data_IF_616392337648
#
_entry.id   IF_616392337648
#
_cell.length_a   1.000
_cell.length_b   1.000
_cell.length_c   1.000
_cell.angle_alpha   90.00
_cell.angle_beta   90.00
_cell.angle_gamma   90.00
#
_symmetry.space_group_name_H-M   'P 1'
#
loop_
_entity.id
_entity.type
_entity.pdbx_description
1 polymer ?
#
# COMPACT_ATOMS: atom_id res chain seq x y z
N UNK A 1 -17.00 -4.68 24.96
CA UNK A 1 -16.23 -4.78 24.84
C UNK A 1 -15.20 -3.53 24.80
N UNK A 2 -14.62 -4.02 25.22
CA UNK A 2 -13.18 -3.48 26.49
C UNK A 2 -12.08 -2.91 25.54
N UNK A 3 -11.66 -1.98 24.82
CA UNK A 3 -10.47 -2.07 24.14
C UNK A 3 -9.73 -1.94 25.38
N UNK A 4 -8.71 -2.40 25.23
CA UNK A 4 -7.02 -2.22 26.30
C UNK A 4 -7.13 -1.16 26.54
N UNK A 5 -7.63 0.12 26.45
CA UNK A 5 -7.08 1.05 26.86
C UNK A 5 -6.69 0.97 27.90
N UNK A 6 -5.55 1.85 28.27
CA UNK A 6 -4.52 1.93 29.43
C UNK A 6 -5.51 2.30 30.11
N UNK A 7 -4.75 2.11 31.63
CA UNK A 7 -5.82 3.08 32.68
C UNK A 7 -4.94 4.28 32.56
N UNK A 8 -5.83 5.85 32.69
CA UNK A 8 -5.15 6.93 32.45
C UNK A 8 -3.61 6.91 33.92
N UNK A 9 -3.96 6.34 34.79
CA UNK A 9 -3.27 6.81 35.77
C UNK A 9 -1.76 5.45 36.01
N UNK A 10 -1.61 4.63 35.15
CA UNK A 10 -0.14 4.18 35.01
C UNK A 10 0.99 5.01 34.24
N UNK A 11 1.89 5.06 34.61
CA UNK A 11 3.41 5.78 34.62
C UNK A 11 4.18 5.18 32.83
N UNK A 12 3.89 6.10 32.30
CA UNK A 12 4.22 5.83 30.75
C UNK A 12 5.68 4.98 31.07
N UNK A 13 5.59 3.92 30.83
CA UNK A 13 7.02 3.09 30.41
C UNK A 13 8.09 4.30 29.78
N UNK A 14 8.70 4.55 29.83
CA UNK A 14 9.85 5.30 28.84
C UNK A 14 11.31 4.11 28.81
N UNK A 15 11.07 3.14 28.65
CA UNK A 15 12.14 2.24 28.46
C UNK A 15 11.47 2.09 26.80
N UNK A 16 12.72 1.90 25.61
CA UNK A 16 12.58 1.47 24.18
C UNK A 16 11.65 0.60 23.83
N UNK A 17 10.43 0.17 23.21
CA UNK A 17 9.93 -0.79 22.79
C UNK A 17 10.77 -1.95 22.32
N UNK A 18 10.62 -2.94 22.48
CA UNK A 18 11.60 -3.72 21.94
C UNK A 18 10.59 -5.12 20.96
N UNK A 19 11.34 -5.00 19.50
CA UNK A 19 10.83 -5.51 18.50
C UNK A 19 11.09 -7.00 18.32
N UNK A 20 10.23 -7.84 17.49
CA UNK A 20 11.01 -8.70 17.10
C UNK A 20 10.45 -8.67 15.25
N UNK A 21 11.50 -9.07 14.65
CA UNK A 21 11.45 -8.90 13.17
C UNK A 21 11.37 -10.04 12.40
N UNK A 22 10.06 -10.56 11.54
CA UNK A 22 9.42 -11.49 10.87
C UNK A 22 9.59 -11.16 9.62
N UNK A 23 10.67 -11.64 8.59
CA UNK A 23 11.20 -11.46 7.55
C UNK A 23 11.78 -12.18 6.64
N UNK A 24 12.22 -11.28 5.54
CA UNK A 24 12.81 -11.76 4.43
C UNK A 24 12.19 -11.69 3.26
N UNK A 25 11.10 -10.43 3.56
CA UNK A 25 10.15 -10.43 2.26
C UNK A 25 11.41 -8.97 1.40
N UNK A 26 10.65 -8.95 0.25
CA UNK A 26 11.57 -7.60 -0.40
C UNK A 26 11.31 -6.13 0.14
N UNK A 27 10.55 -5.98 0.91
CA UNK A 27 10.75 -4.71 1.78
C UNK A 27 11.50 -4.57 3.15
N UNK A 28 12.22 -5.93 3.41
CA UNK A 28 12.57 -5.65 4.76
C UNK A 28 14.23 -4.77 5.16
N UNK A 29 14.65 -4.69 3.83
CA UNK A 29 15.52 -3.33 3.99
C UNK A 29 14.99 -2.10 4.50
N UNK A 30 13.71 -1.53 3.40
CA UNK A 30 13.31 -0.49 3.86
C UNK A 30 12.54 -0.79 5.30
N UNK A 31 12.26 -1.58 5.95
CA UNK A 31 11.19 -1.72 7.40
C UNK A 31 12.84 -1.62 8.30
N UNK A 32 13.75 -2.57 8.35
CA UNK A 32 14.98 -1.96 9.30
C UNK A 32 15.50 -0.24 9.19
N UNK A 33 15.90 0.13 8.07
CA UNK A 33 16.01 1.22 7.78
C UNK A 33 15.11 2.66 8.35
N UNK A 34 13.89 2.11 8.38
CA UNK A 34 12.80 2.36 9.23
C UNK A 34 12.76 2.46 10.71
N UNK A 35 13.20 1.43 11.48
CA UNK A 35 13.30 0.83 12.81
C UNK A 35 14.81 1.52 13.21
N UNK A 36 15.39 1.65 12.23
CA UNK A 36 16.68 2.69 12.59
C UNK A 36 16.71 4.06 13.01
N UNK A 37 15.62 4.75 12.49
CA UNK A 37 15.32 5.65 12.83
C UNK A 37 14.25 6.27 13.55
N UNK A 38 13.59 5.48 13.83
CA UNK A 38 12.41 5.19 14.77
C UNK A 38 12.96 5.69 16.31
N UNK A 39 12.24 6.59 17.00
CA UNK A 39 12.33 6.99 18.49
C UNK A 39 11.30 6.10 18.86
N UNK A 40 11.89 5.53 19.68
CA UNK A 40 11.25 4.95 21.15
C UNK A 40 11.29 3.49 20.81
N UNK A 41 11.63 2.78 19.95
CA UNK A 41 11.68 1.14 19.91
C UNK A 41 12.62 0.83 19.55
N UNK A 42 13.36 -0.35 19.49
CA UNK A 42 14.37 -1.25 18.46
C UNK A 42 14.10 -2.47 18.49
N UNK A 43 14.72 -2.85 17.32
CA UNK A 43 14.68 -4.21 16.71
C UNK A 43 15.49 -5.19 17.68
N UNK A 44 15.37 -6.20 18.28
CA UNK A 44 15.90 -7.08 19.48
C UNK A 44 16.31 -8.36 18.88
N UNK A 45 15.05 -8.81 18.16
CA UNK A 45 15.20 -10.11 17.43
C UNK A 45 14.75 -10.11 16.29
N UNK A 46 15.60 -11.39 15.73
CA UNK A 46 14.98 -11.35 14.06
C UNK A 46 14.88 -13.23 13.79
N UNK A 47 14.30 -13.42 13.10
CA UNK A 47 13.87 -14.37 12.13
C UNK A 47 13.94 -13.95 10.85
N UNK A 48 14.93 -14.87 10.01
CA UNK A 48 15.07 -14.62 8.33
C UNK A 48 15.17 -15.93 7.64
N UNK A 49 14.33 -16.96 7.30
CA UNK A 49 14.95 -17.59 6.78
C UNK A 49 16.10 -18.23 5.71
N UNK A 50 16.56 -16.58 5.18
CA UNK A 50 17.43 -15.90 4.01
C UNK A 50 18.42 -15.45 5.02
N UNK A 51 18.88 -15.45 6.02
CA UNK A 51 19.58 -15.43 7.17
C UNK A 51 20.72 -14.16 6.66
N UNK A 52 21.16 -14.02 5.75
CA UNK A 52 22.57 -13.43 5.61
C UNK A 52 23.01 -11.88 5.52
N UNK A 53 21.23 -11.46 5.10
CA UNK A 53 21.11 -9.59 4.88
C UNK A 53 20.52 -9.52 6.24
N UNK A 54 20.23 -9.93 7.06
CA UNK A 54 18.99 -9.74 7.58
C UNK A 54 20.62 -9.20 9.06
N UNK A 55 21.52 -10.31 9.56
CA UNK A 55 22.71 -10.46 10.42
C UNK A 55 23.41 -9.44 10.14
N UNK A 56 24.10 -8.54 8.98
CA UNK A 56 24.68 -7.36 8.61
C UNK A 56 24.13 -6.10 9.03
N UNK A 57 22.63 -5.77 8.62
CA UNK A 57 21.82 -4.94 9.42
C UNK A 57 21.27 -4.37 10.54
N UNK A 58 21.31 -5.28 11.63
CA UNK A 58 20.50 -5.35 12.36
C UNK A 58 20.97 -4.78 13.90
N UNK A 59 22.37 -4.76 13.75
CA UNK A 59 23.26 -3.93 14.05
C UNK A 59 23.28 -4.42 16.03
N UNK A 60 22.74 -5.76 16.17
CA UNK A 60 23.44 -6.92 17.02
C UNK A 60 22.09 -7.16 18.02
N UNK A 61 21.13 -7.38 17.07
CA UNK A 61 19.65 -8.17 17.51
C UNK A 61 19.76 -9.73 17.20
N UNK A 62 19.31 -10.40 18.11
CA UNK A 62 19.27 -12.19 18.35
C UNK A 62 18.91 -12.39 17.29
N UNK A 63 19.21 -13.79 16.61
CA UNK A 63 18.69 -14.37 15.25
C UNK A 63 18.16 -15.53 16.29
N UNK A 64 17.42 -15.91 15.75
CA UNK A 64 16.12 -17.43 15.95
C UNK A 64 16.17 -18.07 14.69
N UNK A 65 16.21 -19.62 15.19
CA UNK A 65 16.05 -20.38 14.06
C UNK A 65 14.19 -20.42 14.08
N UNK A 66 13.39 -19.72 14.46
CA UNK A 66 11.54 -20.14 13.78
C UNK A 66 11.72 -18.71 15.10
N UNK A 67 10.27 -18.33 14.00
CA UNK A 67 9.09 -17.19 14.90
C UNK A 67 8.54 -17.67 16.42
N UNK A 68 8.76 -19.21 16.50
CA UNK A 68 8.11 -19.40 18.13
C UNK A 68 9.10 -19.30 19.15
N UNK A 69 10.48 -20.40 18.92
CA UNK A 69 12.27 -19.77 19.55
C UNK A 69 12.06 -18.22 20.03
N UNK A 70 11.58 -17.21 18.59
CA UNK A 70 11.63 -15.96 19.23
C UNK A 70 10.73 -15.77 19.94
N UNK A 71 9.62 -15.35 20.15
CA UNK A 71 8.59 -15.19 20.87
C UNK A 71 8.74 -15.88 22.00
N UNK A 72 9.47 -17.22 22.33
CA UNK A 72 9.09 -17.43 23.56
C UNK A 72 10.81 -17.40 24.55
N UNK A 73 11.73 -17.05 23.64
CA UNK A 73 13.07 -16.38 24.20
C UNK A 73 13.07 -15.15 24.46
N UNK A 74 12.09 -14.02 23.84
CA UNK A 74 12.38 -12.58 24.20
C UNK A 74 10.73 -12.11 24.73
N UNK A 75 11.76 -11.18 25.61
CA UNK A 75 10.25 -10.63 26.05
C UNK A 75 10.11 -9.37 24.88
N UNK A 76 8.77 -9.45 23.81
CA UNK A 76 8.68 -8.62 22.70
C UNK A 76 7.75 -7.82 23.41
N UNK A 77 7.64 -6.58 22.96
CA UNK A 77 6.61 -5.89 22.98
C UNK A 77 5.22 -6.01 21.74
N UNK A 78 6.61 -5.86 20.79
CA UNK A 78 5.52 -6.28 19.53
C UNK A 78 6.60 -6.16 17.96
N UNK A 79 5.80 -7.38 17.34
CA UNK A 79 6.67 -7.74 15.84
C UNK A 79 6.34 -7.41 14.69
N UNK A 80 7.27 -6.81 13.76
CA UNK A 80 6.98 -6.85 12.92
C UNK A 80 6.88 -7.59 11.52
N UNK A 81 6.00 -8.04 10.68
CA UNK A 81 5.76 -9.37 9.96
C UNK A 81 6.12 -8.87 8.42
N UNK A 82 7.31 -8.91 8.04
CA UNK A 82 8.15 -8.82 6.51
C UNK A 82 8.07 -9.77 5.93
N UNK A 83 6.94 -11.04 6.15
CA UNK A 83 6.93 -12.08 5.34
C UNK A 83 5.95 -12.64 4.02
N UNK A 84 6.00 -13.59 3.32
CA UNK A 84 4.96 -13.93 2.14
C UNK A 84 3.36 -13.34 2.73
N UNK A 85 2.52 -13.38 1.92
CA UNK A 85 1.42 -12.87 2.40
C UNK A 85 0.51 -14.26 3.08
N UNK A 86 1.26 -15.37 2.13
CA UNK A 86 0.84 -16.92 2.38
C UNK A 86 1.02 -17.08 4.29
N UNK A 87 1.92 -16.57 5.26
CA UNK A 87 2.26 -16.89 5.89
C UNK A 87 2.27 -15.97 7.24
N UNK A 88 1.33 -14.62 7.13
CA UNK A 88 1.42 -13.23 7.87
C UNK A 88 0.03 -14.04 8.71
N UNK A 89 -0.52 -14.67 8.29
CA UNK A 89 -1.89 -15.12 9.26
C UNK A 89 -1.37 -15.91 10.20
N UNK A 90 -0.17 -16.67 10.10
CA UNK A 90 0.08 -17.66 10.99
C UNK A 90 1.06 -17.07 11.79
N UNK A 91 1.94 -16.24 11.38
CA UNK A 91 2.76 -15.05 12.06
C UNK A 91 1.65 -14.15 12.95
N UNK A 92 0.89 -13.72 12.48
CA UNK A 92 -0.17 -13.07 13.20
C UNK A 92 -1.23 -13.66 14.83
N UNK A 93 -1.25 -14.78 14.15
CA UNK A 93 -1.48 -15.76 15.13
C UNK A 93 -0.69 -16.42 16.46
N UNK A 94 0.37 -16.09 16.17
CA UNK A 94 1.49 -16.89 16.45
C UNK A 94 1.40 -15.70 17.64
N UNK A 95 2.02 -14.13 17.10
CA UNK A 95 1.98 -13.01 18.24
C UNK A 95 0.85 -12.60 18.99
N UNK A 96 -0.28 -12.80 18.36
CA UNK A 96 -1.84 -12.90 19.31
C UNK A 96 -1.75 -14.00 20.58
N UNK A 97 -1.28 -15.17 20.63
CA UNK A 97 -1.39 -16.27 21.50
C UNK A 97 -0.10 -15.85 22.48
N UNK A 98 1.26 -15.05 22.15
CA UNK A 98 1.91 -14.54 23.09
C UNK A 98 1.44 -13.10 23.46
N UNK A 99 0.31 -12.90 23.44
CA UNK A 99 0.24 -10.82 23.64
C UNK A 99 1.06 -10.33 22.93
N UNK A 100 1.60 -10.28 21.85
CA UNK A 100 2.44 -9.14 21.20
C UNK A 100 1.98 -8.33 20.31
N UNK A 101 1.93 -7.68 20.34
CA UNK A 101 1.55 -6.20 18.95
C UNK A 101 2.07 -6.66 17.66
N UNK A 102 1.43 -6.40 16.69
CA UNK A 102 1.91 -6.60 15.22
C UNK A 102 1.90 -5.47 14.55
N UNK A 103 2.92 -4.92 13.98
CA UNK A 103 3.22 -4.45 12.99
C UNK A 103 2.94 -5.79 11.18
N UNK A 104 2.41 -5.71 10.12
CA UNK A 104 2.39 -6.62 9.09
C UNK A 104 2.25 -5.56 8.12
N UNK A 105 3.41 -6.34 7.52
CA UNK A 105 3.21 -5.67 5.78
C UNK A 105 1.86 -6.30 5.04
N UNK A 106 1.29 -5.19 4.01
CA UNK A 106 0.11 -5.83 3.42
C UNK A 106 0.06 -6.73 1.95
N UNK A 107 -0.78 -7.33 1.64
CA UNK A 107 -2.37 -7.42 2.37
C UNK A 107 -2.00 -8.23 3.37
N UNK A 108 -2.76 -8.37 4.64
CA UNK A 108 -3.41 -9.04 5.76
C UNK A 108 -3.06 -10.23 5.45
N UNK A 109 -3.72 -10.72 4.60
CA UNK A 109 -4.06 -11.91 4.28
C UNK A 109 -4.21 -12.21 2.61
N UNK A 110 -4.68 -13.22 1.95
CA UNK A 110 -4.85 -13.64 0.78
C UNK A 110 -6.03 -12.79 0.37
N UNK A 111 -6.64 -13.69 0.91
CA UNK A 111 -8.27 -12.67 0.64
C UNK A 111 -9.43 -11.92 1.47
N UNK A 112 -9.92 -11.86 1.41
CA UNK A 112 -10.88 -10.51 2.32
C UNK A 112 -11.48 -11.80 3.41
N UNK A 113 -11.75 -12.82 3.41
CA UNK A 113 -12.54 -13.75 4.22
C UNK A 113 -11.96 -14.60 5.27
N UNK A 114 -10.46 -14.47 4.94
CA UNK A 114 -9.59 -14.79 5.55
C UNK A 114 -9.06 -13.88 6.73
N UNK A 115 -8.83 -12.54 6.19
CA UNK A 115 -8.58 -11.61 7.00
C UNK A 115 -9.80 -11.77 7.83
N UNK A 116 -11.19 -11.15 7.36
CA UNK A 116 -12.14 -11.35 8.51
C UNK A 116 -11.90 -12.50 9.03
N UNK A 117 -11.46 -13.55 9.21
CA UNK A 117 -11.08 -14.77 9.76
C UNK A 117 -9.81 -14.49 11.25
N UNK A 118 -8.76 -14.20 10.88
CA UNK A 118 -7.96 -13.78 11.16
C UNK A 118 -8.52 -12.60 12.62
N UNK A 119 -9.11 -11.86 12.24
CA UNK A 119 -9.46 -10.90 12.78
C UNK A 119 -10.18 -11.50 14.40
N UNK A 120 -11.33 -11.75 13.64
CA UNK A 120 -12.29 -12.67 14.83
C UNK A 120 -11.23 -13.85 15.29
N UNK A 121 -10.21 -14.28 15.20
CA UNK A 121 -9.84 -15.18 15.97
C UNK A 121 -9.19 -14.69 16.79
N UNK A 122 -8.10 -13.56 16.61
CA UNK A 122 -6.92 -12.87 17.18
C UNK A 122 -7.91 -11.76 18.34
N UNK A 123 -9.16 -11.44 17.90
CA UNK A 123 -10.31 -10.47 18.68
C UNK A 123 -9.31 -9.42 19.04
N UNK A 124 -9.73 -9.01 20.78
CA UNK A 124 -9.12 -7.08 21.13
C UNK A 124 -7.67 -7.48 22.03
N UNK A 125 -7.19 -9.33 22.14
CA UNK A 125 -6.30 -9.51 22.56
C UNK A 125 -5.13 -9.18 22.54
N UNK A 126 -4.79 -8.39 20.79
CA UNK A 126 -3.61 -7.56 20.35
C UNK A 126 -4.03 -6.80 19.67
N UNK A 127 -3.00 -6.03 19.69
CA UNK A 127 -3.19 -4.77 18.12
C UNK A 127 -2.78 -4.75 16.97
N UNK A 128 -2.87 -4.91 16.21
CA UNK A 128 -2.35 -5.19 14.70
C UNK A 128 -2.41 -4.08 13.71
N UNK A 129 -2.04 -3.34 13.05
CA UNK A 129 -1.33 -2.26 12.22
C UNK A 129 -1.14 -3.02 10.83
N UNK A 130 -1.78 -2.53 9.69
CA UNK A 130 -0.99 -3.11 8.47
C UNK A 130 -0.03 -2.13 8.15
N UNK A 131 0.58 -2.25 7.27
CA UNK A 131 1.44 -1.93 6.63
C UNK A 131 1.00 -0.72 5.47
N UNK A 132 -0.12 -0.26 5.05
CA UNK A 132 -0.41 0.87 3.87
C UNK A 132 0.42 2.24 4.07
N UNK A 133 1.55 1.68 3.88
CA UNK A 133 2.10 2.92 4.22
C UNK A 133 2.51 4.00 3.03
N UNK A 134 1.94 4.33 2.09
CA UNK A 134 1.69 5.18 1.24
C UNK A 134 0.97 6.40 1.48
N UNK A 135 -0.66 6.14 2.50
CA UNK A 135 -0.72 7.31 3.50
C UNK A 135 0.13 8.22 3.70
N UNK A 136 1.25 7.70 4.32
CA UNK A 136 2.00 8.65 4.91
C UNK A 136 3.07 9.31 4.26
N UNK A 137 3.16 9.33 2.76
CA UNK A 137 4.05 9.84 1.66
C UNK A 137 3.45 11.31 1.92
N UNK A 138 4.73 12.18 1.80
CA UNK A 138 4.60 13.61 2.24
C UNK A 138 3.58 14.51 1.52
N UNK A 139 3.29 13.91 -0.22
CA UNK A 139 2.20 14.88 -0.99
C UNK A 139 1.07 14.34 -0.74
N UNK A 140 1.06 13.45 -0.12
CA UNK A 140 -0.48 12.62 -0.09
C UNK A 140 -1.33 13.36 1.51
N UNK A 141 -0.32 13.86 2.45
CA UNK A 141 -0.36 14.12 3.52
C UNK A 141 -0.87 15.75 3.74
N UNK A 142 0.11 16.03 2.21
CA UNK A 142 -0.09 17.54 1.44
C UNK A 142 -1.48 17.97 1.32
N UNK A 143 -1.95 17.18 0.23
CA UNK A 143 -3.30 16.78 0.04
C UNK A 143 -4.08 17.16 0.35
N UNK A 144 -3.74 15.90 1.41
CA UNK A 144 -5.03 15.76 2.82
C UNK A 144 -5.37 17.32 3.29
N UNK A 145 -4.29 18.11 3.29
CA UNK A 145 -4.45 19.49 4.43
C UNK A 145 -5.18 20.55 3.37
N UNK A 146 -4.60 20.38 1.80
CA UNK A 146 -5.27 21.22 1.36
C UNK A 146 -6.97 21.07 1.37
N UNK A 147 -7.56 19.49 1.10
CA UNK A 147 -8.67 18.98 1.28
C UNK A 147 -9.24 19.67 2.57
N UNK A 148 -8.75 19.34 3.90
CA UNK A 148 -9.43 19.79 5.26
C UNK A 148 -9.49 21.33 5.20
N UNK A 149 -8.56 22.24 4.51
CA UNK A 149 -8.26 23.12 4.58
C UNK A 149 -9.19 23.77 3.66
N UNK A 150 -10.49 23.23 2.93
CA UNK A 150 -11.23 23.59 1.91
C UNK A 150 -10.67 24.19 0.77
N UNK A 151 -9.49 23.92 0.71
CA UNK A 151 -8.46 24.92 -0.61
C UNK A 151 -9.44 24.65 -1.81
N UNK A 152 -10.10 23.44 -1.55
CA UNK A 152 -10.21 23.06 -3.45
C UNK A 152 -11.56 23.71 -3.58
N UNK A 153 -12.32 23.81 -2.54
CA UNK A 153 -13.73 24.00 -3.09
C UNK A 153 -14.86 22.89 -2.67
N UNK A 154 -15.32 22.80 -3.63
CA UNK A 154 -16.48 21.55 -3.81
C UNK A 154 -15.94 20.47 -4.64
N UNK A 155 -15.04 19.43 -4.53
CA UNK A 155 -14.06 18.65 -5.04
C UNK A 155 -15.73 17.88 -5.98
N UNK A 156 -15.08 17.72 -7.75
CA UNK A 156 -15.95 17.30 -8.83
C UNK A 156 -15.53 16.18 -8.92
N UNK A 157 -14.25 15.53 -8.94
CA UNK A 157 -13.99 14.84 -10.19
C UNK A 157 -12.14 14.44 -9.32
N UNK A 158 -11.71 13.16 -9.17
CA UNK A 158 -10.44 12.53 -8.62
C UNK A 158 -9.78 11.95 -9.74
N UNK A 159 -8.71 11.43 -9.73
CA UNK A 159 -8.14 10.57 -10.79
C UNK A 159 -6.19 10.03 -9.91
N UNK A 160 -6.51 9.22 -9.88
CA UNK A 160 -5.07 8.10 -9.72
C UNK A 160 -4.93 7.21 -10.23
N UNK A 161 -3.30 7.67 -10.88
CA UNK A 161 -2.80 6.92 -11.71
C UNK A 161 -1.40 6.32 -11.73
N UNK A 162 -1.25 4.57 -12.05
CA UNK A 162 0.05 3.98 -11.83
C UNK A 162 0.75 3.37 -13.40
N UNK A 163 1.07 3.74 -13.97
CA UNK A 163 1.62 3.34 -14.79
C UNK A 163 3.15 3.32 -15.16
N UNK A 164 3.86 1.92 -15.38
CA UNK A 164 4.85 1.72 -15.48
C UNK A 164 5.42 0.56 -16.53
N UNK A 165 6.54 0.42 -16.83
CA UNK A 165 6.97 -0.41 -17.73
C UNK A 165 7.50 -1.74 -17.11
N UNK A 166 7.15 -1.95 -15.57
CA UNK A 166 7.66 -3.36 -15.18
C UNK A 166 7.71 -4.53 -15.09
N UNK A 167 6.72 -4.73 -16.32
CA UNK A 167 6.51 -6.06 -16.91
C UNK A 167 7.45 -5.96 -18.45
N UNK A 168 7.33 -4.95 -19.24
CA UNK A 168 8.17 -5.16 -20.49
C UNK A 168 9.69 -5.77 -20.10
N UNK A 169 10.38 -6.25 -20.58
CA UNK A 169 11.47 -6.68 -21.09
C UNK A 169 12.86 -5.00 -21.11
N UNK A 170 13.45 -5.29 -19.86
CA UNK A 170 14.43 -4.81 -19.93
C UNK A 170 15.30 -4.69 -20.74
N UNK A 171 16.56 -3.76 -21.11
CA UNK A 171 17.96 -3.90 -21.86
C UNK A 171 18.62 -5.33 -21.66
N UNK A 172 18.65 -5.37 -20.34
CA UNK A 172 19.29 -7.10 -20.51
C UNK A 172 18.48 -8.29 -20.58
N UNK A 173 16.88 -8.01 -21.15
CA UNK A 173 16.12 -8.90 -21.33
C UNK A 173 15.18 -8.99 -20.10
N UNK A 174 15.31 -8.91 -18.77
CA UNK A 174 14.97 -9.36 -17.60
C UNK A 174 13.76 -8.50 -17.51
N UNK A 175 12.53 -9.28 -16.80
CA UNK A 175 11.30 -8.46 -16.16
C UNK A 175 11.86 -7.92 -15.48
N UNK A 176 11.83 -6.78 -14.66
CA UNK A 176 11.88 -6.03 -13.47
C UNK A 176 10.97 -6.43 -12.25
N UNK A 177 9.52 -6.63 -12.68
CA UNK A 177 8.78 -7.11 -11.54
C UNK A 177 9.16 -8.75 -10.92
N UNK A 178 8.94 -9.33 -12.26
CA UNK A 178 9.44 -11.00 -11.93
C UNK A 178 10.51 -11.21 -11.40
N UNK A 179 11.96 -10.30 -11.62
CA UNK A 179 13.23 -10.74 -10.73
C UNK A 179 12.94 -10.46 -9.48
N UNK A 180 12.04 -9.16 -9.05
CA UNK A 180 12.07 -8.85 -8.01
C UNK A 180 10.99 -9.81 -7.11
N UNK A 181 9.72 -10.12 -7.82
CA UNK A 181 8.83 -10.93 -7.17
C UNK A 181 8.39 -12.44 -8.22
N UNK A 182 9.26 -13.10 -7.97
CA UNK A 182 8.75 -14.26 -8.99
C UNK A 182 7.57 -15.13 -8.78
N UNK A 183 7.18 -14.70 -8.03
CA UNK A 183 5.79 -15.53 -7.69
C UNK A 183 4.20 -14.93 -8.83
N UNK A 184 4.90 -13.67 -9.00
CA UNK A 184 3.37 -12.95 -9.84
C UNK A 184 3.21 -13.58 -11.28
N UNK A 185 4.50 -14.27 -11.64
CA UNK A 185 4.35 -15.36 -13.26
C UNK A 185 2.91 -16.35 -12.61
N UNK A 186 2.65 -16.78 -11.70
CA UNK A 186 1.89 -17.44 -11.64
C UNK A 186 0.47 -17.43 -10.62
N UNK A 187 0.49 -16.17 -10.10
CA UNK A 187 -0.82 -15.00 -9.73
C UNK A 187 -1.63 -15.02 -10.70
N UNK A 188 -3.10 -15.53 -10.18
CA UNK A 188 -4.32 -15.08 -11.09
C UNK A 188 -4.65 -13.56 -10.69
N UNK A 189 -4.27 -12.99 -9.95
CA UNK A 189 -4.88 -11.81 -9.23
C UNK A 189 -3.37 -10.86 -8.99
N UNK A 190 -3.09 -10.23 -10.14
CA UNK A 190 -1.11 -9.20 -10.01
C UNK A 190 -1.46 -7.54 -9.83
N UNK A 191 -2.03 -7.13 -10.67
CA UNK A 191 -2.40 -5.25 -10.80
C UNK A 191 -2.98 -5.09 -9.32
N UNK A 192 -4.18 -5.47 -9.79
CA UNK A 192 -5.14 -4.98 -8.71
C UNK A 192 -4.41 -5.35 -7.37
N UNK A 193 -4.40 -6.44 -7.00
CA UNK A 193 -4.17 -7.08 -6.12
C UNK A 193 -2.28 -6.36 -5.29
N UNK A 194 -1.74 -6.25 -5.88
CA UNK A 194 -0.44 -6.24 -5.46
C UNK A 194 0.45 -4.60 -5.68
N UNK A 195 -0.73 -4.37 -6.47
CA UNK A 195 -0.10 -2.83 -6.77
C UNK A 195 -1.43 -1.71 -6.25
N UNK A 196 -2.60 -1.80 -7.20
CA UNK A 196 -3.57 -0.74 -6.94
C UNK A 196 -4.25 -0.92 -5.51
N UNK A 197 -4.36 -1.34 -4.96
CA UNK A 197 -4.73 -2.11 -3.48
C UNK A 197 -4.06 -0.50 -2.50
N UNK A 198 -2.94 -0.10 -2.96
CA UNK A 198 -2.35 0.60 -2.77
C UNK A 198 -3.35 1.89 -3.20
N UNK A 199 -3.37 2.50 -4.20
CA UNK A 199 -4.10 3.32 -4.86
C UNK A 199 -5.90 3.43 -4.48
N UNK A 200 -5.81 2.38 -4.18
CA UNK A 200 -7.23 2.21 -3.33
C UNK A 200 -7.36 2.55 -1.97
N UNK A 201 -6.30 2.12 -1.40
CA UNK A 201 -5.93 2.78 0.26
C UNK A 201 -5.90 4.17 0.55
N UNK A 202 -5.58 4.93 -0.64
CA UNK A 202 -5.05 6.58 -0.69
C UNK A 202 -6.53 7.08 -1.18
N UNK A 203 -6.97 6.61 -1.95
CA UNK A 203 -8.25 7.18 -2.60
C UNK A 203 -9.47 6.90 -1.10
N UNK A 204 -9.22 5.62 -0.03
CA UNK A 204 -9.88 6.33 1.02
C UNK A 204 -9.42 6.83 2.29
N UNK A 205 -8.04 7.16 2.15
CA UNK A 205 -7.44 8.21 3.35
C UNK A 205 -7.71 9.62 2.67
N UNK A 206 -7.87 9.83 1.29
CA UNK A 206 -8.41 11.00 1.06
C UNK A 206 -9.56 11.83 0.71
N UNK A 207 -10.57 10.93 0.39
CA UNK A 207 -12.22 11.00 0.05
C UNK A 207 -12.68 10.20 0.87
N UNK A 208 -12.61 9.63 1.67
CA UNK A 208 -13.50 8.37 2.72
C UNK A 208 -14.20 7.46 2.27
N UNK A 209 -15.11 6.88 2.71
CA UNK A 209 -15.39 5.61 2.27
C UNK A 209 -16.39 5.53 0.65
N UNK A 210 -15.86 5.05 -0.12
CA UNK A 210 -15.83 4.44 -1.21
C UNK A 210 -16.70 2.91 -1.54
N UNK A 211 -17.27 2.93 -2.91
CA UNK A 211 -17.68 1.63 -3.69
C UNK A 211 -16.99 1.62 -5.27
N UNK A 212 -17.15 0.41 -5.46
CA UNK A 212 -16.82 0.49 -6.91
C UNK A 212 -17.86 0.13 -7.48
N UNK A 213 -18.16 1.31 -8.76
CA UNK A 213 -19.08 0.78 -9.70
C UNK A 213 -18.43 0.44 -11.05
N UNK A 214 -17.99 0.24 -11.52
CA UNK A 214 -17.12 -0.28 -12.58
C UNK A 214 -15.63 -0.47 -12.53
N UNK A 215 -15.24 -2.25 -12.99
CA UNK A 215 -13.96 -2.01 -13.28
C UNK A 215 -13.61 -2.84 -14.38
N UNK A 216 -12.72 -3.00 -15.07
CA UNK A 216 -12.28 -3.32 -16.38
C UNK A 216 -10.96 -3.89 -15.93
N UNK A 217 -10.41 -5.43 -16.42
CA UNK A 217 -9.07 -5.75 -16.28
C UNK A 217 -8.48 -6.44 -17.72
N UNK A 218 -7.10 -5.98 -18.00
CA UNK A 218 -6.83 -6.53 -19.35
C UNK A 218 -5.14 -7.53 -19.33
N UNK A 219 -4.73 -7.57 -19.82
CA UNK A 219 -3.04 -8.62 -20.03
C UNK A 219 -3.05 -7.99 -21.52
N UNK A 220 -1.75 -7.35 -21.33
CA UNK A 220 -0.64 -6.85 -22.20
C UNK A 220 0.44 -7.93 -22.86
N UNK A 221 0.96 -8.63 -21.37
CA UNK A 221 1.85 -9.24 -21.80
C UNK A 221 1.55 -10.64 -21.28
N UNK A 222 2.67 -11.68 -21.95
CA UNK A 222 2.39 -12.97 -21.40
C UNK A 222 3.05 -13.75 -20.51
N UNK A 223 3.77 -13.13 -19.87
CA UNK A 223 4.44 -13.47 -18.95
C UNK A 223 4.08 -13.93 -17.49
N UNK A 224 2.98 -13.18 -17.28
CA UNK A 224 1.98 -13.55 -16.14
C UNK A 224 0.78 -14.45 -16.63
N UNK A 225 0.08 -14.76 -15.52
CA UNK A 225 -1.23 -15.53 -15.46
C UNK A 225 -2.62 -14.38 -15.52
N UNK A 226 -2.36 -13.28 -14.26
CA UNK A 226 -3.50 -11.91 -14.12
C UNK A 226 -3.29 -11.21 -15.13
N UNK A 227 -3.92 -9.95 -14.52
CA UNK A 227 -4.02 -8.52 -15.34
C UNK A 227 -2.90 -8.13 -15.12
N UNK A 228 -2.37 -7.15 -16.05
CA UNK A 228 -1.05 -6.23 -15.52
C UNK A 228 -2.31 -4.78 -16.84
N UNK A 229 -3.47 -4.70 -16.61
CA UNK A 229 -3.85 -3.05 -16.69
C UNK A 229 -4.94 -3.72 -16.33
N UNK A 230 -5.77 -2.36 -15.83
CA UNK A 230 -7.09 -2.00 -14.89
C UNK A 230 -7.39 -0.55 -14.95
N UNK A 231 -8.55 -0.78 -15.20
CA UNK A 231 -9.05 0.76 -14.89
C UNK A 231 -10.13 0.16 -13.72
N UNK A 232 -10.52 0.98 -12.32
CA UNK A 232 -11.18 0.98 -11.34
C UNK A 232 -12.27 2.26 -11.03
N UNK A 233 -13.51 2.00 -11.28
CA UNK A 233 -14.10 3.55 -11.42
C UNK A 233 -14.67 3.36 -10.08
N UNK A 234 -14.73 4.31 -8.98
CA UNK A 234 -15.50 4.54 -7.28
C UNK A 234 -16.14 5.78 -7.35
N UNK A 235 -16.78 5.32 -6.57
CA UNK A 235 -17.93 6.55 -5.75
C UNK A 235 -17.88 6.86 -4.21
N UNK A 236 -17.52 7.91 -3.66
CA UNK A 236 -18.31 8.00 -2.42
C UNK A 236 -19.90 7.97 -2.50
N UNK A 237 -20.47 8.15 -1.12
CA UNK A 237 -21.76 8.22 -0.37
C UNK A 237 -22.26 9.97 -1.18
N UNK A 238 -21.43 10.88 -1.54
CA UNK A 238 -21.87 11.74 -1.56
C UNK A 238 -21.48 12.49 -3.55
N UNK A 239 -21.46 11.11 -4.10
CA UNK A 239 -21.71 11.49 -5.36
C UNK A 239 -20.39 11.71 -6.40
N UNK A 240 -19.16 11.94 -5.45
CA UNK A 240 -17.68 12.18 -6.13
C UNK A 240 -17.51 10.68 -6.54
N UNK A 241 -16.94 10.70 -7.70
CA UNK A 241 -16.06 9.82 -9.21
C UNK A 241 -15.19 10.41 -8.95
N UNK A 242 -14.39 8.78 -8.18
CA UNK A 242 -12.78 8.96 -8.55
C UNK A 242 -12.12 7.59 -9.40
N UNK A 243 -11.46 7.84 -9.84
CA UNK A 243 -11.11 6.64 -10.99
C UNK A 243 -8.97 6.27 -10.60
N UNK A 244 -9.65 5.01 -10.60
CA UNK A 244 -7.92 4.67 -10.35
C UNK A 244 -7.57 3.30 -11.96
N UNK A 245 -6.40 4.00 -12.41
CA UNK A 245 -6.26 3.07 -13.45
C UNK A 245 -4.70 2.86 -13.25
N UNK A 246 -4.33 1.56 -13.51
CA UNK A 246 -2.70 1.18 -13.57
C UNK A 246 -2.50 0.44 -14.91
N UNK A 247 -1.23 0.71 -15.55
CA UNK A 247 -0.77 -0.38 -16.50
C UNK A 247 1.08 -0.38 -15.71
N UNK A 248 1.14 -1.94 -15.86
CA UNK A 248 1.93 -2.62 -15.80
C UNK A 248 3.16 -2.46 -16.99
N UNK A 249 2.64 -2.46 -18.02
CA UNK A 249 3.59 -2.72 -19.49
C UNK A 249 3.03 -1.48 -20.14
N UNK A 250 3.44 -0.31 -19.58
CA UNK A 250 3.77 0.98 -20.62
C UNK A 250 4.89 1.15 -21.34
N UNK A 251 5.23 1.04 -21.95
CA UNK A 251 6.34 1.48 -22.63
C UNK A 251 6.49 3.23 -22.48
N UNK A 252 7.27 3.81 -22.28
CA UNK A 252 8.40 5.15 -22.48
C UNK A 252 8.35 5.56 -20.38
N UNK A 253 7.60 5.05 -19.71
CA UNK A 253 7.39 5.13 -18.80
C UNK A 253 8.36 4.28 -17.70
N UNK A 254 9.00 4.75 -16.79
CA UNK A 254 10.02 4.34 -15.34
C UNK A 254 9.00 2.68 -15.54
N UNK A 255 10.49 1.96 -14.95
CA UNK A 255 10.01 1.02 -14.17
C UNK A 255 9.43 1.00 -12.81
N UNK A 256 10.02 2.23 -11.85
CA UNK A 256 9.03 2.54 -11.29
C UNK A 256 8.15 3.53 -11.42
N UNK A 257 6.94 3.58 -11.07
CA UNK A 257 6.15 4.86 -11.62
C UNK A 257 5.87 5.32 -10.03
N UNK A 258 6.63 7.03 -10.08
CA UNK A 258 6.00 7.94 -9.20
C UNK A 258 4.43 8.02 -9.02
N UNK A 259 3.90 8.30 -8.14
CA UNK A 259 2.74 8.22 -8.18
C UNK A 259 2.23 9.94 -8.85
N UNK A 260 0.83 9.24 -9.67
CA UNK A 260 0.21 10.83 -10.57
C UNK A 260 -1.12 10.93 -10.01
N UNK A 261 -2.04 12.00 -9.71
CA UNK A 261 -2.41 12.61 -8.94
C UNK A 261 -3.29 13.85 -9.76
N UNK A 262 -4.65 13.55 -9.79
CA UNK A 262 -5.55 14.84 -10.29
C UNK A 262 -6.50 14.74 -9.56
N UNK A 263 -6.98 16.06 -8.82
CA UNK A 263 -8.15 16.45 -7.93
C UNK A 263 -8.47 17.54 -9.00
N UNK A 264 -9.93 17.75 -9.65
CA UNK A 264 -10.71 18.89 -9.72
C UNK A 264 -11.50 19.22 -8.85
N UNK A 265 -10.96 20.56 -8.72
CA UNK A 265 -12.12 21.30 -7.33
C UNK A 265 -12.45 22.69 -8.20
N UNK A 266 -13.75 23.15 -7.58
CA UNK A 266 -14.13 24.42 -7.91
C UNK A 266 -13.31 25.95 -7.50
N UNK A 267 -12.58 25.26 -6.73
CA UNK A 267 -11.72 27.18 -6.47
C UNK A 267 -10.12 26.55 -6.96
N UNK A 268 -9.60 25.44 -6.32
CA UNK A 268 -8.37 25.07 -7.10
C UNK A 268 -8.28 23.46 -7.37
N UNK A 269 -7.54 23.19 -8.13
CA UNK A 269 -7.28 21.86 -8.67
C UNK A 269 -5.80 21.33 -8.35
N UNK A 270 -5.86 19.63 -7.72
CA UNK A 270 -4.28 19.57 -7.36
C UNK A 270 -3.82 18.31 -8.94
N UNK A 271 -2.38 18.73 -8.91
CA UNK A 271 -1.86 17.62 -9.90
C UNK A 271 -0.48 17.34 -9.25
N UNK A 272 -0.62 16.00 -9.52
CA UNK A 272 1.17 15.22 -8.74
C UNK A 272 1.34 14.43 -9.89
N UNK A 273 2.54 15.12 -10.68
CA UNK A 273 3.01 13.84 -11.67
C UNK A 273 4.55 14.91 -11.19
N UNK A 274 5.30 13.97 -11.66
CA UNK A 274 6.94 13.70 -11.45
C UNK A 274 7.57 14.18 -9.95
N UNK A 275 6.70 13.25 -9.00
CA UNK A 275 7.34 14.00 -7.59
C UNK A 275 7.00 15.71 -7.52
N UNK A 276 6.33 16.12 -8.24
CA UNK A 276 5.89 17.41 -8.26
C UNK A 276 4.16 17.85 -8.17
N UNK A 277 4.18 18.50 -7.14
CA UNK A 277 3.00 18.63 -6.37
C UNK A 277 1.95 19.86 -6.46
N UNK A 278 1.48 20.34 -7.19
CA UNK A 278 0.70 21.09 -7.63
C UNK A 278 -0.45 21.68 -6.86
N UNK A 279 -1.07 22.74 -6.66
CA UNK A 279 -1.98 23.33 -6.16
C UNK A 279 -2.19 24.68 -7.73
N UNK A 280 -3.64 24.62 -8.25
CA UNK A 280 -3.53 25.58 -9.51
C UNK A 280 -5.09 26.24 -9.15
N UNK A 281 -5.25 27.42 -9.75
CA UNK A 281 -6.80 28.17 -9.58
C UNK A 281 -6.91 29.63 -8.67
N UNK A 282 -7.65 29.54 -7.77
CA UNK A 282 -7.82 30.89 -7.15
C UNK A 282 -6.35 30.91 -6.29
N UNK A 283 -5.59 29.92 -5.87
CA UNK A 283 -4.34 29.89 -4.85
C UNK A 283 -3.58 29.24 -5.92
N UNK A 284 -1.99 29.76 -5.98
CA UNK A 284 -1.15 28.52 -6.34
C UNK A 284 0.17 28.60 -5.51
N UNK A 285 0.40 27.15 -5.29
CA UNK A 285 1.29 26.49 -4.40
C UNK A 285 2.32 25.28 -5.29
N UNK A 286 3.42 25.07 -5.27
CA UNK A 286 4.28 24.26 -5.66
C UNK A 286 5.28 24.00 -4.72
N UNK A 287 4.76 22.21 -4.76
CA UNK A 287 6.39 21.15 -4.24
C UNK A 287 6.66 20.67 -4.90
N UNK A 288 8.42 20.40 -4.46
CA UNK A 288 8.91 19.22 -5.54
C UNK A 288 9.59 18.23 -4.24
N UNK A 289 9.49 17.13 -4.45
CA UNK A 289 10.10 16.07 -3.70
C UNK A 289 11.31 15.19 -4.42
N UNK A 290 11.76 14.65 -3.51
CA UNK A 290 12.70 13.37 -3.84
C UNK A 290 12.15 12.26 -3.34
N UNK A 291 11.80 11.54 -5.12
CA UNK A 291 10.91 10.45 -4.87
C UNK A 291 11.72 9.10 -4.06
N UNK A 292 12.93 9.06 -3.83
CA UNK A 292 13.65 7.94 -3.05
C UNK A 292 13.60 8.18 -1.28
N UNK A 293 13.59 9.25 -1.23
CA UNK A 293 13.43 10.14 0.03
C UNK A 293 12.03 9.75 0.21
N UNK A 294 11.36 10.33 -0.21
CA UNK A 294 9.57 10.17 -0.15
C UNK A 294 8.73 8.29 0.58
N UNK A 295 10.02 7.62 -0.35
CA UNK A 295 9.18 6.00 -0.36
C UNK A 295 9.75 5.61 0.62
N UNK A 296 11.51 5.78 1.21
CA UNK A 296 11.86 5.68 2.30
C UNK A 296 11.06 6.08 3.76
N UNK A 297 10.53 7.53 3.51
CA UNK A 297 9.83 8.53 4.52
C UNK A 297 8.88 7.74 5.11
N UNK A 298 7.92 7.30 4.10
CA UNK A 298 7.00 6.50 4.40
C UNK A 298 6.80 5.70 5.10
N UNK A 299 8.00 4.48 5.01
CA UNK A 299 8.24 3.52 6.13
C UNK A 299 8.58 4.36 7.31
N UNK A 300 9.62 5.13 7.51
CA UNK A 300 10.08 5.50 8.61
C UNK A 300 8.38 6.31 9.71
N UNK A 301 8.04 7.03 8.87
CA UNK A 301 6.36 7.51 9.02
C UNK A 301 5.45 6.82 9.61
N UNK A 302 5.78 5.38 8.80
CA UNK A 302 4.74 4.40 9.26
C UNK A 302 4.51 3.70 10.82
N UNK A 303 6.27 3.49 10.44
CA UNK A 303 6.53 2.88 11.99
C UNK A 303 6.60 3.57 13.17
N UNK A 304 6.78 5.03 12.97
CA UNK A 304 6.99 6.21 13.97
C UNK A 304 5.29 5.84 14.73
N UNK A 305 4.51 6.19 13.34
CA UNK A 305 2.94 6.45 14.33
C UNK A 305 2.79 4.94 15.05
N UNK A 306 3.07 3.77 14.62
CA UNK A 306 3.12 2.75 14.85
C UNK A 306 3.94 2.45 16.50
N UNK A 307 4.94 2.88 16.79
CA UNK A 307 5.24 2.80 18.16
C UNK A 307 4.02 4.34 19.26
N UNK A 308 4.17 5.32 18.22
CA UNK A 308 3.72 6.41 18.61
C UNK A 308 2.17 5.90 19.54
N UNK A 309 1.33 5.15 18.57
CA UNK A 309 -0.18 4.61 18.61
C UNK A 309 0.43 3.49 20.09
N UNK A 310 0.87 2.86 19.96
CA UNK A 310 1.19 1.72 21.00
C UNK A 310 1.56 2.16 21.95
N UNK A 311 2.40 3.47 22.55
CA UNK A 311 2.74 4.02 23.59
C UNK A 311 1.36 5.08 23.82
N UNK A 312 0.73 5.60 22.84
CA UNK A 312 0.01 6.35 23.56
C UNK A 312 -1.76 5.66 23.90
N UNK A 313 -1.92 4.33 23.53
CA UNK A 313 -3.12 3.59 23.63
C UNK A 313 -4.00 4.25 22.71
N UNK A 314 -3.53 4.91 21.48
CA UNK A 314 -4.55 5.24 20.31
C UNK A 314 -4.33 4.59 19.05
N UNK A 315 -6.03 4.55 18.55
CA UNK A 315 -6.01 3.86 17.07
C UNK A 315 -4.98 3.61 16.55
N UNK A 316 -4.33 2.60 15.47
CA UNK A 316 -3.99 2.86 14.45
C UNK A 316 -4.48 3.67 13.18
N UNK A 317 -3.98 4.39 12.35
CA UNK A 317 -4.58 4.85 11.09
C UNK A 317 -4.67 3.98 9.90
N UNK A 318 -3.95 3.23 10.10
CA UNK A 318 -4.10 1.76 8.97
C UNK A 318 -4.20 0.65 10.00
N UNK A 319 -5.02 0.62 11.14
CA UNK A 319 -5.50 -0.65 11.62
C UNK A 319 -6.09 -2.23 10.76
N UNK A 320 -5.55 -3.06 11.02
CA UNK A 320 -6.15 -4.26 10.24
C UNK A 320 -7.50 -4.14 10.04
N UNK A 321 -8.43 -3.41 10.62
CA UNK A 321 -9.79 -3.48 10.86
C UNK A 321 -10.11 -2.55 9.36
N UNK A 322 -9.03 -1.51 9.36
CA UNK A 322 -9.24 -0.62 8.34
C UNK A 322 -8.97 -1.18 7.16
N UNK A 323 -8.19 -1.62 7.03
CA UNK A 323 -7.35 -2.53 5.46
C UNK A 323 -8.75 -3.61 5.56
N UNK A 324 -9.38 -3.93 6.37
CA UNK A 324 -10.46 -5.06 5.68
C UNK A 324 -11.48 -4.28 4.52
N UNK A 325 -11.81 -2.86 4.83
CA UNK A 325 -12.19 -2.02 4.13
C UNK A 325 -11.54 -1.66 2.88
N UNK A 326 -10.51 -1.44 2.70
CA UNK A 326 -9.42 -1.18 1.41
C UNK A 326 -9.68 -2.72 1.00
N UNK A 327 -9.28 -3.81 1.65
CA UNK A 327 -9.64 -5.21 0.64
C UNK A 327 -10.84 -5.40 0.10
N UNK A 328 -12.09 -5.25 0.59
CA UNK A 328 -13.46 -5.15 -0.09
C UNK A 328 -13.64 -4.19 -1.15
N UNK A 329 -12.91 -2.98 -1.11
CA UNK A 329 -13.30 -2.41 -2.57
C UNK A 329 -12.02 -3.40 -4.07
N UNK A 330 -10.97 -3.94 -3.25
CA UNK A 330 -10.09 -5.09 -3.93
C UNK A 330 -10.78 -6.59 -4.38
N UNK A 331 -11.70 -6.09 -3.30
CA UNK A 331 -13.08 -7.79 -3.78
C UNK A 331 -13.67 -7.51 -5.28
N UNK A 332 -14.63 -6.28 -4.74
CA UNK A 332 -15.76 -5.74 -5.54
C UNK A 332 -15.28 -5.11 -6.68
N UNK A 333 -13.68 -4.82 -6.92
CA UNK A 333 -13.16 -4.72 -8.52
C UNK A 333 -13.16 -6.13 -9.29
N UNK A 334 -12.51 -6.97 -8.68
CA UNK A 334 -12.06 -8.46 -9.32
C UNK A 334 -13.76 -8.59 -9.15
N UNK A 335 -15.12 -9.01 -8.87
CA UNK A 335 -16.02 -9.37 -9.26
C UNK A 335 -16.80 -8.54 -9.83
N UNK A 336 -16.53 -7.67 -9.92
CA UNK A 336 -16.92 -6.52 -11.45
C UNK A 336 -16.39 -6.67 -12.90
N UNK A 337 -14.95 -7.17 -12.62
CA UNK A 337 -14.07 -7.20 -13.88
C UNK A 337 -14.40 -9.07 -14.56
N UNK A 338 -14.52 -9.55 -13.49
CA UNK A 338 -14.91 -11.46 -14.17
C UNK A 338 -16.70 -11.37 -14.72
N UNK A 339 -17.06 -10.26 -14.35
CA UNK A 339 -18.40 -10.06 -14.70
C UNK A 339 -18.91 -9.26 -16.27
N UNK A 340 -17.39 -8.88 -16.41
CA UNK A 340 -17.68 -8.22 -18.00
C UNK A 340 -16.57 -8.64 -19.15
N UNK A 341 -16.57 -8.60 -20.41
CA UNK A 341 -16.10 -9.31 -21.19
C UNK A 341 -14.70 -9.47 -21.35
N UNK A 342 -13.77 -10.24 -20.91
CA UNK A 342 -12.10 -10.10 -21.21
C UNK A 342 -11.94 -9.46 -22.10
N UNK A 343 -11.34 -8.32 -22.46
CA UNK A 343 -10.81 -7.73 -23.51
C UNK A 343 -9.57 -8.53 -23.72
N UNK A 344 -9.20 -8.88 -24.36
CA UNK A 344 -7.62 -8.92 -24.78
C UNK A 344 -6.75 -7.29 -25.37
N UNK A 345 -5.71 -7.79 -25.14
CA UNK A 345 -5.09 -6.49 -25.84
C UNK A 345 -5.04 -6.29 -27.34
N UNK A 346 -6.38 -4.95 -27.50
CA UNK A 346 -6.54 -4.77 -29.07
C UNK A 346 -5.62 -4.12 -29.89
N UNK A 347 -4.96 -4.86 -30.91
CA UNK A 347 -4.29 -3.88 -31.68
C UNK A 347 -5.46 -3.17 -32.89
N UNK A 348 -5.64 -1.10 -32.39
CA UNK A 348 -6.85 -0.78 -33.19
C UNK A 348 -6.19 -0.90 -34.52
N UNK A 349 -7.20 -1.37 -35.78
CA UNK A 349 -7.02 -1.30 -36.70
C UNK A 349 -6.28 0.09 -37.44
N UNK A 350 -5.79 0.35 -38.50
CA UNK A 350 -5.29 1.53 -39.48
C UNK A 350 -6.26 2.34 -39.22
N UNK A 351 -6.52 3.35 -38.50
CA UNK A 351 -7.15 4.37 -38.98
C UNK A 351 -7.16 4.95 -40.03
N UNK A 352 -7.90 4.94 -41.03
CA UNK A 352 -8.02 5.71 -42.15
C UNK A 352 -7.81 6.89 -42.60
N UNK A 353 -6.95 7.70 -43.23
CA UNK A 353 -6.49 9.11 -43.24
C UNK A 353 -8.19 9.69 -43.42
N UNK A 354 -8.27 10.85 -42.52
CA UNK A 354 -9.55 11.51 -42.78
C UNK A 354 -9.48 12.03 -44.49
N UNK A 355 -10.75 11.71 -45.11
CA UNK A 355 -10.98 12.06 -46.54
C UNK A 355 -11.08 13.67 -46.21
N UNK A 356 -10.22 14.22 -46.48
CA UNK A 356 -10.31 15.52 -47.03
C UNK A 356 -10.13 16.18 -48.12
N UNK A 357 -11.69 15.73 -48.86
CA UNK A 357 -12.17 15.66 -50.52
C UNK A 357 -13.36 16.04 -50.51
N UNK A 358 -13.43 17.10 -51.04
CA UNK A 358 -14.32 17.98 -51.43
C UNK A 358 -14.36 19.42 -52.23
N UNK A 359 -13.07 19.64 -53.38
CA UNK A 359 -13.20 20.89 -53.71
C UNK A 359 -14.87 21.02 -54.13
N UNK A 360 -15.59 21.83 -53.98
CA UNK A 360 -16.91 21.96 -54.49
C UNK A 360 -16.59 23.07 -55.13
N UNK A 361 -16.63 22.77 -56.44
CA UNK A 361 -16.47 23.21 -57.64
C UNK A 361 -17.18 24.94 -57.89
#
# INVERSE_FOLDING_TARGET
MSSRARPADEPIDHRPLRVGLIGGGPATAEHLDGWSRCEGARVVAVFDPSSERVRTSTGGAATYASPEAMLAGEALDAVDIVAPRESRADWVRLAARHGVDVLCERPLCPTLADAQSLLREVGDGVRVMVNENRRFRAYYQRIADWLREDRLGTVVQARIASWRSSMLPGADGKIASLARQPFLAREERVLIAESLIHELDVARSLFGELEVIACTTGKATSHIVGEDCAMIVLRTPYGLTVTIDGVMSAAGHGVRAPDRVEIAGTRCSVILEDATLRLQGADEETHRYDEAEVRQRCFDDAIQHFVDQLRGGRPFWTSAQDQLATMRLMEQAYELADSAPSLGPTRLPPIAPPVIGGRVA
#
